data_IF_507253832266
#
_entry.id   IF_507253832266
#
_cell.length_a   1.000
_cell.length_b   1.000
_cell.length_c   1.000
_cell.angle_alpha   90.00
_cell.angle_beta   90.00
_cell.angle_gamma   90.00
#
_symmetry.space_group_name_H-M   'P 1'
#
loop_
_entity.id
_entity.type
_entity.pdbx_description
1 polymer ?
#
# COMPACT_ATOMS: atom_id res chain seq x y z
N UNK A 1 -5.47 20.84 -7.62
CA UNK A 1 -3.87 20.65 -6.93
C UNK A 1 -3.41 19.89 -7.83
N UNK A 2 -2.51 19.84 -8.24
CA UNK A 2 -1.39 18.81 -8.32
C UNK A 2 -0.73 18.17 -7.94
N UNK A 3 -0.90 16.48 -7.42
CA UNK A 3 0.08 16.12 -6.51
C UNK A 3 1.65 16.30 -6.45
N UNK A 4 2.31 16.67 -5.24
CA UNK A 4 3.15 17.19 -5.42
C UNK A 4 4.49 15.76 -5.58
N UNK A 5 5.61 15.85 -6.34
CA UNK A 5 6.37 14.87 -6.91
C UNK A 5 6.95 13.93 -5.80
N UNK A 6 7.09 14.21 -4.82
CA UNK A 6 7.39 13.51 -3.35
C UNK A 6 6.45 12.26 -2.90
N UNK A 7 6.88 11.07 -2.83
CA UNK A 7 6.44 9.87 -2.49
C UNK A 7 6.88 9.72 -0.56
N UNK A 8 6.60 9.48 0.45
CA UNK A 8 7.06 9.78 1.68
C UNK A 8 6.29 8.27 2.42
N UNK A 9 6.71 8.09 3.88
CA UNK A 9 6.10 7.13 4.05
C UNK A 9 5.64 7.15 5.92
N UNK A 10 5.19 6.56 6.64
CA UNK A 10 4.42 6.86 8.07
C UNK A 10 5.24 5.89 8.48
N UNK A 11 5.42 6.45 10.17
CA UNK A 11 6.32 5.53 10.75
C UNK A 11 5.62 4.21 11.30
N UNK A 12 4.46 4.21 11.66
CA UNK A 12 3.57 3.34 12.10
C UNK A 12 2.06 3.01 11.92
N UNK A 13 0.98 2.56 12.59
CA UNK A 13 -0.14 2.00 12.46
C UNK A 13 -1.14 3.41 12.40
N UNK A 14 -0.53 4.52 13.30
CA UNK A 14 -1.59 5.86 13.16
C UNK A 14 -0.92 6.64 12.68
N UNK A 15 -1.71 7.58 12.39
CA UNK A 15 -0.75 9.40 11.75
C UNK A 15 -0.50 10.03 12.91
N UNK A 16 0.51 10.27 13.16
CA UNK A 16 1.52 11.05 14.36
C UNK A 16 1.11 12.32 14.50
N UNK A 17 0.81 13.40 14.98
CA UNK A 17 0.83 15.01 15.32
C UNK A 17 1.74 15.48 14.22
N UNK A 18 3.05 14.86 14.38
CA UNK A 18 4.51 15.44 13.83
C UNK A 18 4.61 15.16 12.16
N UNK A 19 4.11 14.64 12.19
CA UNK A 19 3.70 13.64 10.07
C UNK A 19 2.96 13.98 9.53
N UNK A 20 1.59 15.10 9.99
CA UNK A 20 0.81 16.13 9.82
C UNK A 20 1.62 17.37 9.03
N UNK A 21 2.10 18.00 9.39
CA UNK A 21 3.02 19.15 8.90
C UNK A 21 3.83 18.10 7.42
N UNK A 22 4.57 17.67 7.52
CA UNK A 22 5.15 17.06 6.06
C UNK A 22 3.93 16.60 4.75
N UNK A 23 2.99 15.67 5.57
CA UNK A 23 1.81 15.93 4.45
C UNK A 23 1.23 17.08 3.70
N UNK A 24 1.11 18.52 4.48
CA UNK A 24 0.49 19.47 4.31
C UNK A 24 1.72 20.25 3.26
N UNK A 25 2.90 19.62 3.63
CA UNK A 25 4.11 20.18 2.53
C UNK A 25 3.51 20.20 0.81
N UNK A 26 3.81 21.17 0.43
CA UNK A 26 3.17 21.14 -1.31
C UNK A 26 4.17 19.67 -2.45
N UNK A 27 5.18 19.70 -1.97
CA UNK A 27 5.77 18.89 -2.77
C UNK A 27 5.42 17.04 -2.08
N UNK A 28 4.61 16.90 -1.19
CA UNK A 28 4.26 16.11 -0.88
C UNK A 28 3.46 15.05 -1.67
N UNK A 29 3.02 14.30 -2.85
CA UNK A 29 2.00 13.57 -3.31
C UNK A 29 1.99 12.42 -3.02
N UNK A 30 2.15 11.51 -2.63
CA UNK A 30 1.79 10.37 -2.16
C UNK A 30 2.66 9.43 -0.61
N UNK A 31 2.17 8.70 -0.26
CA UNK A 31 2.42 8.03 0.74
C UNK A 31 2.26 6.11 0.51
N UNK A 32 3.46 5.47 0.75
CA UNK A 32 3.97 4.33 0.35
C UNK A 32 3.76 3.80 1.81
N UNK A 33 2.72 2.73 1.99
CA UNK A 33 2.54 1.57 2.92
C UNK A 33 3.24 0.62 3.15
N UNK A 34 3.75 0.29 4.16
CA UNK A 34 4.85 -1.20 4.61
C UNK A 34 3.81 -2.01 5.60
N UNK A 35 4.81 -3.10 6.04
CA UNK A 35 4.14 -4.46 6.95
C UNK A 35 4.05 -3.73 8.15
N UNK A 36 4.95 -2.59 8.42
CA UNK A 36 4.64 -1.69 9.98
C UNK A 36 3.48 -0.89 10.36
N UNK A 37 3.21 -0.36 8.63
CA UNK A 37 1.76 0.17 8.84
C UNK A 37 0.45 -0.55 8.71
N UNK A 38 0.61 -1.79 8.91
CA UNK A 38 -0.56 -2.41 8.51
C UNK A 38 -0.85 -3.88 9.86
N UNK A 39 -2.12 -4.19 10.60
CA UNK A 39 -2.42 -4.70 11.67
C UNK A 39 -3.70 -5.55 11.19
N UNK A 40 -4.11 -4.63 10.71
CA UNK A 40 -5.79 -5.36 10.27
C UNK A 40 -6.56 -4.03 9.54
N UNK A 41 -7.62 -4.96 8.39
CA UNK A 41 -8.36 -3.85 7.23
C UNK A 41 -9.25 -3.26 8.05
N UNK A 42 -9.48 -2.99 8.82
CA UNK A 42 -10.15 -1.51 9.82
C UNK A 42 -8.69 -1.00 10.39
N UNK A 43 -7.77 -1.21 11.02
CA UNK A 43 -6.84 -0.15 11.44
C UNK A 43 -6.24 0.46 9.62
N UNK A 44 -6.09 0.02 8.91
CA UNK A 44 -5.40 0.63 8.06
C UNK A 44 -6.37 1.63 7.13
N UNK A 45 -7.58 1.16 7.48
CA UNK A 45 -8.81 1.98 7.12
C UNK A 45 -8.96 3.39 7.49
N UNK A 46 -8.48 2.96 9.17
CA UNK A 46 -8.52 4.73 10.00
C UNK A 46 -7.70 5.15 9.61
N UNK A 47 -5.63 4.69 8.91
CA UNK A 47 -4.87 5.33 9.02
C UNK A 47 -5.08 6.29 7.61
N UNK A 48 -5.62 5.24 6.31
CA UNK A 48 -5.70 5.98 5.15
C UNK A 48 -6.87 7.18 5.29
N UNK A 49 -7.93 7.12 6.13
CA UNK A 49 -8.86 8.03 6.68
C UNK A 49 -7.83 9.82 6.90
N UNK A 50 -7.29 8.96 8.11
CA UNK A 50 -6.91 10.04 9.12
C UNK A 50 -5.74 10.87 7.92
N UNK A 51 -5.16 10.60 6.80
CA UNK A 51 -3.72 10.31 5.88
C UNK A 51 -4.45 11.62 4.86
N UNK A 52 -6.15 11.47 4.50
CA UNK A 52 -7.12 11.85 3.50
C UNK A 52 -7.55 12.94 4.03
N UNK A 53 -7.63 13.00 5.17
CA UNK A 53 -8.50 14.30 6.37
C UNK A 53 -7.43 15.23 6.45
N UNK A 54 -6.17 15.06 6.21
CA UNK A 54 -4.90 16.17 6.23
C UNK A 54 -4.74 16.81 4.69
N UNK A 55 -4.53 16.04 4.00
CA UNK A 55 -4.62 15.81 2.49
C UNK A 55 -5.17 14.65 1.71
N UNK A 56 -6.60 15.38 0.81
CA UNK A 56 -7.80 14.76 0.35
C UNK A 56 -7.01 14.24 -1.41
N UNK A 57 -6.08 14.60 -2.09
CA UNK A 57 -5.55 14.35 -3.26
C UNK A 57 -4.43 13.21 -2.92
N UNK A 58 -4.12 12.94 -2.08
CA UNK A 58 -2.86 12.33 -1.83
C UNK A 58 -2.94 10.97 -2.60
N UNK A 59 -1.82 10.40 -2.94
CA UNK A 59 -1.77 9.32 -3.75
C UNK A 59 -1.44 8.18 -2.28
N UNK A 60 -2.26 7.24 -2.57
CA UNK A 60 -1.99 6.11 -1.18
C UNK A 60 -1.22 4.72 -1.84
N UNK A 61 -0.05 4.30 -1.63
CA UNK A 61 0.09 3.00 -2.43
C UNK A 61 1.00 2.29 -1.78
N UNK A 62 1.02 0.75 -1.72
CA UNK A 62 1.34 -0.35 -1.10
C UNK A 62 2.21 -1.47 -2.21
N UNK A 63 3.09 -2.22 -2.00
CA UNK A 63 3.54 -3.00 -2.81
C UNK A 63 2.83 -4.59 -2.57
N UNK A 64 1.86 -4.70 -3.24
CA UNK A 64 1.25 -6.24 -3.01
C UNK A 64 1.25 -7.01 -4.87
N UNK A 65 2.43 -7.49 -5.24
CA UNK A 65 2.85 -8.25 -6.21
C UNK A 65 2.47 -9.41 -5.82
N UNK A 66 2.64 -10.15 -4.76
CA UNK A 66 2.31 -11.55 -4.35
C UNK A 66 3.40 -12.22 -4.01
N UNK A 67 3.65 -13.61 -3.45
CA UNK A 67 4.45 -13.91 -2.96
C UNK A 67 5.50 -13.74 -1.68
N UNK A 68 6.60 -13.11 -1.86
CA UNK A 68 7.28 -12.14 -0.78
C UNK A 68 7.09 -11.13 -0.95
N UNK A 69 6.42 -10.42 -1.35
CA UNK A 69 6.21 -9.06 -1.90
C UNK A 69 4.95 -8.73 -1.62
N UNK A 70 4.39 -8.97 -0.39
CA UNK A 70 2.83 -8.80 -0.31
C UNK A 70 2.97 -8.26 1.42
N UNK A 71 2.68 -6.81 1.39
CA UNK A 71 3.24 -6.32 2.73
C UNK A 71 1.62 -6.96 3.42
N UNK A 72 0.46 -6.48 3.20
CA UNK A 72 -0.72 -7.14 4.16
C UNK A 72 -0.96 -8.23 3.82
N UNK A 73 -0.86 -8.84 4.79
CA UNK A 73 -0.78 -10.46 4.95
C UNK A 73 -2.03 -11.34 5.28
N UNK A 74 -2.48 -10.67 7.09
CA UNK A 74 -3.79 -11.34 7.69
C UNK A 74 -4.80 -10.56 6.65
N UNK A 75 -5.81 -11.18 6.87
CA UNK A 75 -7.36 -10.94 6.18
C UNK A 75 -7.16 -10.64 4.70
N UNK A 76 -6.21 -10.60 4.34
CA UNK A 76 -6.00 -10.20 2.82
C UNK A 76 -5.98 -11.75 1.71
N UNK A 77 -6.06 -12.02 0.67
CA UNK A 77 -6.14 -13.08 -0.11
C UNK A 77 -4.30 -13.25 -0.65
N UNK A 78 -4.08 -14.41 0.38
CA UNK A 78 -2.34 -14.72 -0.79
C UNK A 78 -1.94 -14.70 -1.99
N UNK A 79 -1.77 -13.56 -2.57
CA UNK A 79 -0.95 -13.75 -3.70
C UNK A 79 0.24 -14.77 -4.20
N UNK A 80 -0.19 -15.66 -4.94
CA UNK A 80 0.87 -16.23 -5.69
C UNK A 80 2.15 -15.51 -5.92
N UNK A 81 3.47 -15.75 -5.56
CA UNK A 81 4.90 -15.56 -6.70
C UNK A 81 3.95 -15.50 -8.17
N UNK A 82 4.62 -14.38 -8.69
CA UNK A 82 4.59 -14.62 -10.26
C UNK A 82 4.78 -15.61 -11.14
N UNK A 83 6.05 -15.81 -10.53
CA UNK A 83 7.34 -16.78 -10.91
C UNK A 83 6.44 -18.31 -11.00
N UNK A 84 5.61 -18.18 -10.40
CA UNK A 84 5.16 -19.94 -10.13
C UNK A 84 4.06 -19.62 -10.84
N UNK A 85 2.85 -18.35 -11.42
CA UNK A 85 2.03 -18.44 -12.41
C UNK A 85 2.29 -18.43 -13.48
N UNK A 86 3.61 -17.67 -13.87
CA UNK A 86 4.51 -18.38 -15.38
C UNK A 86 4.61 -19.73 -15.69
N UNK A 87 5.32 -20.17 -14.25
CA UNK A 87 5.42 -22.05 -14.76
C UNK A 87 4.77 -22.64 -14.57
N UNK A 88 3.19 -22.13 -14.22
CA UNK A 88 1.75 -22.64 -14.51
C UNK A 88 1.11 -23.01 -15.84
N UNK A 89 1.68 -21.77 -16.25
CA UNK A 89 1.62 -20.99 -17.70
C UNK A 89 1.98 -22.19 -18.44
N UNK A 90 3.46 -22.18 -18.70
CA UNK A 90 4.39 -23.51 -19.29
C UNK A 90 3.29 -24.95 -19.29
N UNK A 91 3.25 -24.93 -17.91
CA UNK A 91 2.67 -26.19 -18.27
C UNK A 91 0.98 -26.58 -18.45
N UNK A 92 0.35 -25.60 -18.66
CA UNK A 92 -1.20 -25.63 -18.32
C UNK A 92 -1.51 -24.35 -18.59
N UNK A 93 -1.79 -23.54 -19.75
CA UNK A 93 -2.44 -22.33 -19.90
C UNK A 93 -3.72 -22.12 -19.46
N UNK A 94 -4.31 -22.65 -19.41
CA UNK A 94 -5.83 -22.57 -19.34
C UNK A 94 -6.28 -22.94 -17.28
N UNK A 95 -4.71 -23.43 -16.66
CA UNK A 95 -5.17 -23.24 -15.14
C UNK A 95 -4.30 -21.67 -14.55
N UNK A 96 -3.37 -20.94 -15.54
CA UNK A 96 -2.87 -19.87 -15.07
C UNK A 96 -3.80 -18.90 -15.39
N UNK A 97 -4.46 -18.98 -15.70
CA UNK A 97 -5.59 -17.58 -15.98
C UNK A 97 -6.23 -17.15 -14.59
N UNK A 98 -6.85 -17.41 -13.76
CA UNK A 98 -7.20 -16.97 -12.69
C UNK A 98 -8.94 -17.61 -12.55
#
# INVERSE_FOLDING_TARGET
MNPGPVMLDVAGLELRPEEKDLLRHPATGGIILFSRNYENSAQVTHLIRSLRAVRPELLVAVDHEGGRVQRFRAEMTAIPAMGSVGALHEQDPARAEG
#
